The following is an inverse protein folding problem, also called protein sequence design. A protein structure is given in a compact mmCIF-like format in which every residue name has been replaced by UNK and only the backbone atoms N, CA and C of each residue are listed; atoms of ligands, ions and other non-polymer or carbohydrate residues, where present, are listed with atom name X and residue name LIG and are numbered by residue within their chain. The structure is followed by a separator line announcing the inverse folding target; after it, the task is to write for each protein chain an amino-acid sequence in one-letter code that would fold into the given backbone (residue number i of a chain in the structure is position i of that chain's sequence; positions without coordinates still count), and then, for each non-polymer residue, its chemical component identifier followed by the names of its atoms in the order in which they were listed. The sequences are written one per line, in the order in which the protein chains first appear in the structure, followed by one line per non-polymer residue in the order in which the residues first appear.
data_IF_697688868263
#
_entry.id   IF_697688868263
#
_cell.length_a   1.000
_cell.length_b   1.000
_cell.length_c   1.000
_cell.angle_alpha   90.00
_cell.angle_beta   90.00
_cell.angle_gamma   90.00
#
_symmetry.space_group_name_H-M   'P 1'
#
loop_
_entity.id
_entity.type
_entity.pdbx_description
1 polymer ?
#
# COMPACT_ATOMS: atom_id res chain seq x y z
N UNK A 1 2.58 10.78 1.22
CA UNK A 1 2.07 10.18 0.20
C UNK A 1 2.49 8.82 0.78
N UNK A 2 1.95 7.54 1.02
CA UNK A 2 2.22 6.52 1.06
C UNK A 2 3.23 6.14 -0.42
N UNK A 3 4.66 5.54 -0.41
CA UNK A 3 4.93 4.58 -1.54
C UNK A 3 4.00 3.60 -1.64
N UNK A 4 4.07 3.73 -2.80
CA UNK A 4 3.64 2.23 -3.23
C UNK A 4 4.12 1.25 -2.78
N UNK A 5 4.04 0.92 -1.46
CA UNK A 5 4.55 -0.46 -1.41
C UNK A 5 4.51 -1.49 -2.28
N UNK A 6 5.17 -1.81 -2.96
CA UNK A 6 5.81 -3.29 -3.26
C UNK A 6 4.52 -4.30 -4.06
N UNK A 7 3.81 -3.75 -4.70
CA UNK A 7 3.35 -4.52 -5.61
C UNK A 7 3.81 -4.89 -7.08
N UNK A 8 5.19 -3.42 -6.92
CA UNK A 8 5.90 -3.91 -7.69
C UNK A 8 6.80 -5.44 -7.46
N UNK A 9 6.59 -6.49 -7.74
CA UNK A 9 7.47 -7.43 -8.23
C UNK A 9 6.40 -9.08 -8.21
N UNK A 10 5.03 -8.81 -8.79
CA UNK A 10 4.11 -10.25 -9.41
C UNK A 10 5.13 -9.97 -10.52
N UNK A 11 6.13 -11.48 -10.79
CA UNK A 11 6.22 -11.77 -11.80
C UNK A 11 5.68 -11.78 -12.76
N UNK A 12 5.45 -11.21 -14.28
CA UNK A 12 4.83 -10.79 -15.34
C UNK A 12 4.50 -12.07 -16.05
N UNK A 13 4.82 -12.83 -15.45
CA UNK A 13 4.61 -14.34 -16.28
C UNK A 13 4.31 -15.36 -15.08
N UNK A 14 2.69 -15.04 -14.34
CA UNK A 14 1.72 -16.42 -13.93
C UNK A 14 0.52 -16.33 -14.60
N UNK A 15 0.49 -17.34 -15.56
CA UNK A 15 -0.67 -17.59 -16.56
C UNK A 15 -1.53 -16.12 -17.29
N UNK A 16 -0.57 -15.83 -18.08
CA UNK A 16 -1.48 -14.89 -19.27
C UNK A 16 -2.51 -16.53 -19.90
N UNK A 17 -3.51 -15.69 -20.52
CA UNK A 17 -4.64 -16.78 -20.71
C UNK A 17 -4.15 -17.25 -22.46
N UNK A 18 -4.59 -18.86 -22.23
CA UNK A 18 -4.63 -19.55 -23.56
C UNK A 18 -4.18 -18.77 -24.82
N UNK A 19 -2.78 -18.46 -25.32
CA UNK A 19 -3.03 -17.27 -26.43
C UNK A 19 -3.69 -18.02 -27.54
N UNK A 20 -4.61 -17.28 -27.96
CA UNK A 20 -5.24 -17.46 -29.53
C UNK A 20 -3.90 -17.14 -30.92
N UNK A 21 -3.99 -18.03 -31.23
CA UNK A 21 -3.25 -17.18 -32.39
C UNK A 21 -3.59 -16.06 -33.57
N UNK A 22 -3.32 -14.77 -32.67
CA UNK A 22 -4.26 -13.34 -33.42
C UNK A 22 -3.45 -12.44 -33.84
N UNK A 23 -1.94 -12.45 -33.86
CA UNK A 23 -0.47 -11.97 -34.73
C UNK A 23 0.89 -12.70 -34.70
N UNK A 24 1.26 -12.98 -35.81
CA UNK A 24 2.88 -13.35 -35.32
C UNK A 24 3.37 -12.05 -34.83
N UNK A 25 3.61 -10.56 -35.34
CA UNK A 25 3.89 -9.52 -35.05
C UNK A 25 3.65 -8.92 -34.35
N UNK A 26 2.59 -9.17 -33.81
CA UNK A 26 2.11 -8.48 -32.07
C UNK A 26 2.25 -9.44 -31.32
N UNK A 27 2.88 -10.58 -31.26
CA UNK A 27 3.43 -11.71 -30.33
C UNK A 27 5.00 -11.33 -30.05
N UNK A 28 5.29 -10.79 -31.33
CA UNK A 28 7.14 -10.61 -30.87
C UNK A 28 6.73 -9.11 -30.15
N UNK A 29 5.77 -8.06 -30.61
CA UNK A 29 6.21 -6.98 -29.77
C UNK A 29 5.65 -6.97 -28.36
N UNK A 30 4.37 -8.02 -28.24
CA UNK A 30 4.54 -7.98 -26.69
C UNK A 30 5.91 -8.63 -25.81
N UNK A 31 6.70 -9.67 -26.42
CA UNK A 31 7.20 -10.39 -25.76
C UNK A 31 8.84 -9.08 -25.56
N UNK A 32 8.67 -8.27 -27.02
CA UNK A 32 10.22 -7.37 -27.04
C UNK A 32 9.40 -6.78 -25.27
N UNK A 33 8.41 -6.13 -25.17
CA UNK A 33 7.57 -5.40 -24.72
C UNK A 33 7.99 -5.86 -22.97
N UNK A 34 7.58 -7.36 -22.85
CA UNK A 34 8.20 -8.32 -21.56
C UNK A 34 9.84 -7.89 -21.30
N UNK A 35 10.78 -8.49 -22.31
CA UNK A 35 11.89 -8.40 -22.17
C UNK A 35 12.73 -6.93 -21.56
N UNK A 36 12.15 -5.70 -22.56
CA UNK A 36 12.36 -4.69 -21.98
C UNK A 36 11.66 -4.07 -20.27
N UNK A 37 11.07 -4.83 -19.89
CA UNK A 37 10.35 -4.83 -18.66
C UNK A 37 11.20 -4.90 -17.37
N UNK A 38 12.02 -6.78 -17.92
CA UNK A 38 13.01 -7.74 -17.19
C UNK A 38 14.38 -6.73 -17.22
N UNK A 39 14.68 -5.78 -18.56
CA UNK A 39 15.49 -4.53 -18.44
C UNK A 39 15.36 -3.44 -17.86
N UNK A 40 14.50 -2.97 -17.16
CA UNK A 40 14.03 -1.99 -16.34
C UNK A 40 13.38 -0.55 -17.24
N UNK A 41 13.80 -0.64 -18.87
CA UNK A 41 13.31 -0.08 -19.51
C UNK A 41 11.83 0.47 -19.80
N UNK A 42 11.33 0.98 -19.35
CA UNK A 42 9.63 1.23 -18.87
C UNK A 42 9.31 1.84 -20.06
N UNK A 43 9.84 2.81 -20.52
CA UNK A 43 9.66 3.76 -21.74
C UNK A 43 9.27 3.13 -23.25
N UNK A 44 10.34 2.28 -23.25
CA UNK A 44 10.84 0.89 -24.57
C UNK A 44 9.58 0.09 -24.22
N UNK A 45 9.43 -0.51 -23.00
CA UNK A 45 8.39 -1.55 -23.03
C UNK A 45 6.77 -0.67 -23.75
N UNK A 46 6.21 0.37 -23.09
CA UNK A 46 5.38 0.89 -23.34
C UNK A 46 5.24 0.82 -24.25
N UNK A 47 6.43 1.33 -25.59
CA UNK A 47 6.08 1.57 -26.98
C UNK A 47 5.45 0.21 -27.62
N UNK A 48 6.39 -1.06 -26.87
CA UNK A 48 6.30 -2.13 -27.63
C UNK A 48 4.64 -2.60 -26.92
N UNK A 49 4.58 -2.40 -26.45
CA UNK A 49 2.99 -2.92 -25.80
C UNK A 49 1.76 -1.72 -26.77
N UNK A 50 2.09 -0.67 -26.78
CA UNK A 50 1.00 0.23 -27.72
C UNK A 50 1.52 -0.48 -29.00
N UNK A 51 2.24 -0.50 -30.12
CA UNK A 51 2.86 -1.25 -31.16
C UNK A 51 2.07 -2.92 -31.25
N UNK A 52 1.88 -3.97 -30.50
CA UNK A 52 1.28 -4.99 -30.15
C UNK A 52 -0.38 -4.71 -29.86
N UNK A 53 -0.56 -3.65 -29.31
CA UNK A 53 -2.09 -3.45 -29.04
C UNK A 53 -2.73 -2.98 -30.41
N UNK A 54 -1.76 -2.29 -31.45
CA UNK A 54 -2.48 -1.55 -32.87
C UNK A 54 -2.16 -2.74 -33.47
N UNK A 55 -1.27 -3.85 -33.62
CA UNK A 55 -0.96 -4.19 -34.72
C UNK A 55 -2.21 -5.73 -34.57
N UNK A 56 -2.85 -6.15 -33.07
CA UNK A 56 -3.85 -6.89 -32.65
C UNK A 56 -4.06 -6.18 -31.58
N UNK A 57 -5.51 -5.65 -32.03
CA UNK A 57 -6.23 -5.02 -30.94
C UNK A 57 -7.31 -5.87 -30.09
N UNK A 58 -7.24 -6.77 -30.76
CA UNK A 58 -7.37 -8.12 -29.92
C UNK A 58 -7.11 -8.72 -29.00
N UNK A 59 -5.22 -8.37 -28.58
CA UNK A 59 -4.38 -8.91 -27.92
C UNK A 59 -4.74 -8.72 -26.28
N UNK A 60 -5.73 -9.25 -25.78
CA UNK A 60 -5.84 -8.94 -24.52
C UNK A 60 -4.56 -8.36 -23.65
N UNK A 61 -3.60 -9.64 -23.78
CA UNK A 61 -2.14 -9.47 -23.24
C UNK A 61 -1.64 -8.18 -23.64
N UNK A 62 -1.60 -7.92 -24.60
CA UNK A 62 -0.56 -6.38 -24.94
C UNK A 62 -1.73 -4.77 -24.21
N UNK A 63 -2.56 -5.01 -24.35
CA UNK A 63 -3.50 -3.87 -23.31
C UNK A 63 -3.18 -4.15 -22.19
N UNK A 64 -3.23 -5.42 -20.98
CA UNK A 64 -2.75 -5.55 -20.32
C UNK A 64 -1.65 -5.09 -19.61
N UNK A 65 -0.84 -5.89 -20.00
CA UNK A 65 1.10 -5.08 -20.09
C UNK A 65 1.00 -3.43 -20.30
N UNK A 66 0.22 -2.99 -21.29
CA UNK A 66 0.52 -1.44 -21.10
C UNK A 66 -0.35 -0.62 -20.25
N UNK A 67 -1.37 -1.58 -19.53
CA UNK A 67 -1.41 -0.71 -18.25
C UNK A 67 -0.94 -1.29 -17.18
N UNK A 68 -0.10 -2.19 -16.95
CA UNK A 68 0.47 -2.46 -15.94
C UNK A 68 1.58 -1.41 -15.74
N UNK A 69 2.42 -1.04 -17.42
CA UNK A 69 3.56 -0.44 -17.68
C UNK A 69 3.10 1.38 -17.87
N UNK A 70 2.31 1.54 -18.00
CA UNK A 70 1.68 3.14 -17.62
C UNK A 70 1.27 3.37 -16.08
N UNK A 71 0.78 2.28 -15.16
CA UNK A 71 0.30 2.71 -13.90
C UNK A 71 1.68 2.40 -13.06
N UNK A 72 3.09 2.12 -13.91
CA UNK A 72 3.91 2.27 -12.90
C UNK A 72 4.82 3.22 -13.34
N UNK A 73 4.09 3.66 -14.17
CA UNK A 73 4.75 5.27 -14.94
C UNK A 73 3.89 6.61 -13.97
N UNK A 74 2.54 6.30 -13.61
CA UNK A 74 1.49 7.14 -12.92
C UNK A 74 0.91 8.20 -14.24
N UNK A 75 1.09 7.09 -15.36
CA UNK A 75 0.13 7.48 -16.49
C UNK A 75 -1.71 7.11 -16.17
N UNK A 76 -1.96 7.36 -15.04
CA UNK A 76 -3.28 6.55 -14.57
C UNK A 76 -4.32 6.68 -15.63
N UNK A 77 -4.89 7.61 -15.76
CA UNK A 77 -5.90 7.78 -16.65
C UNK A 77 -5.89 6.50 -18.12
N UNK A 78 -4.92 6.61 -18.98
CA UNK A 78 -3.97 5.87 -20.10
C UNK A 78 -3.91 4.19 -19.33
N UNK A 79 -3.69 4.21 -18.56
CA UNK A 79 -3.37 2.92 -17.56
C UNK A 79 -4.93 2.27 -17.43
N UNK A 80 -5.73 3.31 -17.00
CA UNK A 80 -7.52 2.67 -16.89
C UNK A 80 -7.84 2.34 -18.41
N UNK A 81 -7.85 3.13 -19.49
CA UNK A 81 -8.24 2.72 -20.44
C UNK A 81 -7.46 1.38 -20.94
N UNK A 82 -6.03 1.24 -20.81
CA UNK A 82 -5.54 -0.04 -21.63
C UNK A 82 -5.98 -1.18 -20.43
N UNK A 83 -6.41 -1.19 -19.52
CA UNK A 83 -7.30 -2.21 -18.61
C UNK A 83 -8.10 -2.81 -19.28
N UNK A 84 -8.95 -1.30 -19.42
CA UNK A 84 -10.86 -1.41 -20.04
C UNK A 84 -10.61 -2.18 -21.25
N UNK A 85 -9.62 -1.63 -22.02
CA UNK A 85 -9.34 -2.86 -23.29
C UNK A 85 -9.52 -4.32 -22.98
N UNK A 86 -7.93 -4.34 -22.10
CA UNK A 86 -7.91 -5.93 -21.75
C UNK A 86 -9.26 -6.75 -21.54
N UNK A 87 -10.14 -5.87 -20.44
CA UNK A 87 -11.65 -6.77 -20.18
C UNK A 87 -12.72 -6.89 -21.09
N UNK A 88 -12.44 -5.91 -22.04
CA UNK A 88 -13.44 -5.59 -23.62
C UNK A 88 -12.84 -7.00 -23.98
N UNK A 89 -11.70 -7.07 -24.73
CA UNK A 89 -10.81 -8.12 -25.17
C UNK A 89 -11.11 -9.65 -24.90
N UNK A 90 -10.89 -9.73 -23.37
CA UNK A 90 -10.87 -10.83 -22.97
C UNK A 90 -11.85 -10.81 -21.29
N UNK A 91 -13.19 -10.89 -21.62
CA UNK A 91 -14.32 -11.17 -20.37
C UNK A 91 -14.04 -12.11 -19.26
N UNK A 92 -13.37 -12.72 -19.35
CA UNK A 92 -12.73 -13.46 -18.17
C UNK A 92 -11.72 -13.23 -18.12
N UNK A 93 -10.94 -12.28 -18.29
CA UNK A 93 -9.41 -11.99 -17.65
C UNK A 93 -9.99 -11.16 -16.28
N UNK A 94 -9.76 -11.96 -15.15
CA UNK A 94 -10.18 -11.47 -13.77
C UNK A 94 -9.07 -10.77 -13.20
N UNK A 95 -7.48 -11.10 -14.11
CA UNK A 95 -6.31 -9.83 -13.29
C UNK A 95 -6.85 -8.55 -13.85
N UNK A 96 -6.87 -8.92 -15.07
CA UNK A 96 -7.00 -7.22 -16.28
C UNK A 96 -8.53 -6.69 -15.46
N UNK A 97 -9.77 -7.11 -14.91
CA UNK A 97 -10.98 -6.62 -13.71
C UNK A 97 -10.25 -6.10 -12.51
N UNK A 98 -9.10 -6.82 -11.75
CA UNK A 98 -9.08 -6.53 -10.60
C UNK A 98 -7.47 -5.22 -10.70
N UNK A 99 -6.74 -5.25 -12.01
CA UNK A 99 -5.82 -4.30 -11.55
C UNK A 99 -6.35 -2.77 -12.51
N UNK A 100 -7.25 -2.89 -13.36
CA UNK A 100 -8.24 -2.00 -13.57
C UNK A 100 -8.97 -1.46 -12.32
N UNK A 101 -9.89 -2.08 -11.62
CA UNK A 101 -10.51 -1.49 -10.17
C UNK A 101 -9.17 -0.81 -9.43
N UNK A 102 -7.97 -1.88 -9.13
CA UNK A 102 -7.04 -1.06 -8.40
C UNK A 102 -6.41 0.43 -9.50
N UNK A 103 -6.53 0.67 -10.63
CA UNK A 103 -6.52 2.00 -11.09
C UNK A 103 -6.78 2.92 -10.77
N UNK A 104 -8.59 2.33 -10.87
CA UNK A 104 -9.61 3.17 -10.17
C UNK A 104 -9.87 3.87 -9.42
N UNK A 105 -8.92 2.59 -7.84
CA UNK A 105 -9.04 2.78 -6.31
C UNK A 105 -7.61 4.25 -6.22
N UNK A 106 -6.76 3.94 -7.20
CA UNK A 106 -5.94 5.28 -7.07
C UNK A 106 -6.18 6.67 -7.52
N UNK A 107 -6.92 6.47 -8.74
CA UNK A 107 -7.51 7.59 -8.69
C UNK A 107 -8.92 7.56 -8.31
N UNK A 108 -9.08 7.35 -7.03
CA UNK A 108 -10.05 8.07 -5.77
C UNK A 108 -11.67 7.68 -6.49
N UNK A 109 -12.08 6.74 -7.92
CA UNK A 109 -13.06 6.10 -8.11
C UNK A 109 -13.16 4.84 -7.45
N UNK A 110 -13.89 5.59 -5.95
CA UNK A 110 -14.22 3.87 -5.87
C UNK A 110 -15.52 3.03 -6.00
N UNK A 111 -16.40 4.16 -6.65
CA UNK A 111 -18.04 3.28 -7.30
C UNK A 111 -17.04 2.03 -8.38
N UNK A 112 -16.75 2.85 -9.24
CA UNK A 112 -16.26 1.94 -10.46
C UNK A 112 -15.49 0.85 -9.95
N UNK A 113 -14.51 1.41 -9.13
CA UNK A 113 -13.01 0.55 -8.40
C UNK A 113 -14.33 -0.85 -8.05
N UNK A 114 -15.05 -0.93 -6.75
CA UNK A 114 -16.17 -2.16 -6.74
C UNK A 114 -16.34 -2.25 -7.96
N UNK A 115 -17.21 -2.01 -8.91
CA UNK A 115 -17.85 -3.12 -10.01
C UNK A 115 -16.52 -3.22 -10.40
N UNK A 116 -15.86 -3.26 -10.45
CA UNK A 116 -14.63 -4.07 -11.76
C UNK A 116 -13.71 -4.96 -10.77
N UNK A 117 -13.50 -4.71 -9.26
CA UNK A 117 -13.28 -5.19 -8.37
C UNK A 117 -14.42 -6.66 -7.75
N UNK A 118 -15.34 -6.69 -7.72
CA UNK A 118 -16.44 -7.34 -7.52
C UNK A 118 -16.72 -8.49 -9.21
N UNK A 119 -16.74 -7.74 -10.06
CA UNK A 119 -16.38 -8.68 -11.05
C UNK A 119 -15.17 -9.52 -11.34
N UNK A 120 -14.10 -9.36 -11.13
CA UNK A 120 -12.45 -9.82 -10.88
C UNK A 120 -12.87 -11.05 -9.55
N UNK A 121 -13.55 -10.62 -8.63
CA UNK A 121 -13.86 -11.67 -7.66
C UNK A 121 -14.77 -13.02 -8.02
N UNK A 122 -15.66 -12.33 -8.90
CA UNK A 122 -17.41 -13.30 -9.48
C UNK A 122 -16.13 -14.60 -10.44
N UNK A 123 -15.23 -13.93 -11.30
CA UNK A 123 -14.42 -14.92 -12.04
C UNK A 123 -13.70 -15.64 -11.81
N UNK A 124 -12.81 -14.79 -9.97
CA UNK A 124 -11.58 -16.04 -9.43
C UNK A 124 -12.06 -15.50 -7.99
N UNK A 125 -12.61 -16.06 -7.42
CA UNK A 125 -12.80 -16.13 -6.01
C UNK A 125 -11.66 -16.30 -4.92
N UNK A 126 -10.29 -16.71 -5.65
CA UNK A 126 -9.24 -16.84 -4.67
C UNK A 126 -7.99 -15.85 -5.38
N UNK A 127 -8.85 -14.59 -6.41
CA UNK A 127 -7.30 -13.91 -6.60
C UNK A 127 -7.27 -12.81 -5.42
N UNK A 128 -5.68 -13.17 -4.80
CA UNK A 128 -5.78 -12.83 -3.35
C UNK A 128 -5.82 -10.88 -3.49
N UNK A 129 -4.88 -10.46 -4.67
CA UNK A 129 -5.30 -8.76 -5.02
C UNK A 129 -6.26 -8.47 -4.86
N UNK A 130 -7.52 -8.91 -5.76
CA UNK A 130 -9.03 -8.62 -6.18
C UNK A 130 -9.19 -8.50 -4.34
N UNK A 131 -9.27 -9.51 -3.54
CA UNK A 131 -9.37 -8.97 -2.08
C UNK A 131 -8.90 -7.95 -1.38
N UNK A 132 -7.46 -7.72 -1.76
CA UNK A 132 -6.67 -6.66 -0.93
C UNK A 132 -7.41 -5.71 -1.27
N UNK A 133 -7.73 -4.77 -2.72
CA UNK A 133 -7.91 -3.97 -3.30
C UNK A 133 -9.77 -3.65 -2.90
N UNK A 134 -10.50 -4.86 -3.08
CA UNK A 134 -12.09 -4.51 -2.95
C UNK A 134 -11.97 -4.35 -1.36
N UNK A 135 -10.93 -4.69 -0.24
CA UNK A 135 -11.02 -4.51 1.29
C UNK A 135 -10.49 -2.86 1.13
N UNK A 136 -9.52 -2.36 0.77
CA UNK A 136 -9.50 -0.74 0.23
C UNK A 136 -10.30 0.18 -0.09
N UNK A 137 -10.71 -0.56 -0.98
CA UNK A 137 -12.47 0.46 -1.28
C UNK A 137 -13.83 0.01 -0.32
N UNK A 138 -13.86 -0.75 0.40
CA UNK A 138 -14.71 -1.15 1.21
C UNK A 138 -14.72 -0.28 2.67
N UNK A 139 -13.14 -0.31 3.03
CA UNK A 139 -12.82 0.42 3.93
C UNK A 139 -12.69 2.23 3.84
N UNK A 140 -12.47 2.48 2.90
CA UNK A 140 -13.16 3.62 2.49
C UNK A 140 -13.86 4.62 1.96
N UNK A 141 -15.30 3.50 2.42
CA UNK A 141 -16.73 3.33 2.14
C UNK A 141 -17.27 3.57 3.61
N UNK A 142 -16.48 3.22 4.65
CA UNK A 142 -16.38 2.65 6.03
C UNK A 142 -17.42 1.67 5.55
N UNK A 143 -17.53 0.53 5.40
CA UNK A 143 -17.80 -0.59 5.33
C UNK A 143 -16.42 -2.07 5.67
N UNK A 144 -16.50 -1.84 6.72
CA UNK A 144 -15.64 -2.47 7.73
C UNK A 144 -15.70 -3.24 7.68
N UNK A 145 -16.91 -4.27 7.90
CA UNK A 145 -17.28 -5.51 7.98
C UNK A 145 -17.02 -6.47 6.54
N UNK A 146 -17.21 -5.91 5.21
CA UNK A 146 -16.78 -6.10 3.87
C UNK A 146 -14.89 -5.98 4.05
N UNK A 147 -14.73 -5.14 4.07
CA UNK A 147 -13.14 -4.66 4.44
C UNK A 147 -11.95 -5.74 5.26
N UNK A 148 -12.98 -6.39 6.35
CA UNK A 148 -12.27 -7.26 6.90
C UNK A 148 -12.32 -9.00 6.36
N UNK A 149 -13.58 -8.96 5.71
CA UNK A 149 -13.76 -10.22 5.37
C UNK A 149 -12.37 -10.29 4.50
N UNK A 150 -12.64 -9.38 3.25
CA UNK A 150 -11.45 -8.96 2.34
C UNK A 150 -10.42 -9.30 2.78
N UNK A 151 -9.53 -8.16 3.38
CA UNK A 151 -8.27 -8.28 4.07
C UNK A 151 -7.86 -9.84 4.41
N UNK A 152 -8.84 -10.53 5.57
CA UNK A 152 -8.71 -11.84 5.58
C UNK A 152 -8.60 -13.27 4.55
N UNK A 153 -9.27 -13.17 3.34
CA UNK A 153 -8.87 -13.52 2.34
C UNK A 153 -8.13 -13.25 1.95
N UNK A 154 -7.68 -11.74 1.67
CA UNK A 154 -6.13 -11.61 0.66
C UNK A 154 -5.31 -11.80 1.56
N UNK A 155 -4.92 -12.34 3.00
CA UNK A 155 -4.13 -12.63 4.01
C UNK A 155 -4.01 -14.20 3.72
N UNK A 156 -4.94 -14.68 3.95
CA UNK A 156 -5.35 -16.31 3.53
C UNK A 156 -4.29 -16.58 1.89
N UNK A 157 -5.14 -16.07 1.26
CA UNK A 157 -4.67 -16.37 0.06
C UNK A 157 -2.95 -15.39 -0.51
N UNK A 158 -2.57 -15.04 0.12
CA UNK A 158 -1.31 -13.87 -0.35
C UNK A 158 -0.80 -13.66 1.24
N UNK A 159 -0.03 -15.03 1.73
CA UNK A 159 0.24 -14.69 3.37
C UNK A 159 1.76 -14.13 3.72
N UNK A 160 2.31 -13.65 2.42
CA UNK A 160 3.38 -13.10 2.70
C UNK A 160 3.60 -11.73 2.50
N UNK A 161 2.12 -10.92 2.38
CA UNK A 161 1.94 -9.81 2.16
C UNK A 161 1.49 -8.83 3.41
N UNK A 162 1.95 -8.12 4.02
CA UNK A 162 2.19 -7.63 5.27
C UNK A 162 0.55 -6.52 5.13
N UNK A 163 0.31 -5.89 4.22
CA UNK A 163 -0.54 -4.85 4.02
C UNK A 163 -1.44 -5.45 4.88
N UNK A 164 -2.37 -6.01 3.76
CA UNK A 164 -3.94 -6.86 4.57
C UNK A 164 -3.95 -7.10 6.40
N UNK A 165 -2.60 -7.45 6.34
CA UNK A 165 -2.52 -7.48 8.08
C UNK A 165 -2.67 -6.45 8.73
N UNK A 166 -1.29 -4.85 8.33
CA UNK A 166 -1.63 -3.96 9.15
C UNK A 166 -3.00 -3.23 8.47
N UNK A 167 -3.85 -2.97 7.61
CA UNK A 167 -5.35 -2.51 7.79
C UNK A 167 -6.26 -3.04 8.17
N UNK A 168 -6.04 -4.65 8.55
CA UNK A 168 -6.95 -5.09 9.90
C UNK A 168 -6.82 -4.50 10.82
N UNK A 169 -4.91 -4.13 11.42
CA UNK A 169 -5.10 -3.48 12.78
C UNK A 169 -5.81 -2.60 12.90
N UNK A 170 -5.34 -1.87 12.07
CA UNK A 170 -6.07 0.02 11.53
C UNK A 170 -7.55 0.07 11.71
N UNK A 171 -8.16 -1.49 11.22
CA UNK A 171 -9.60 -1.23 11.11
C UNK A 171 -10.33 -1.47 12.55
N UNK A 172 -9.47 -2.85 13.18
CA UNK A 172 -9.91 -2.87 14.71
C UNK A 172 -9.80 -1.63 15.52
N UNK A 173 -8.50 -0.78 15.31
CA UNK A 173 -8.04 0.12 16.26
C UNK A 173 -8.97 1.05 16.14
N UNK A 174 -9.81 1.29 14.93
CA UNK A 174 -11.10 2.02 14.66
C UNK A 174 -11.97 1.45 15.10
N UNK A 175 -12.53 0.73 15.54
CA UNK A 175 -13.24 -0.03 16.06
C UNK A 175 -13.05 0.21 17.09
N UNK A 176 -12.17 0.29 17.96
CA UNK A 176 -11.69 0.26 19.52
C UNK A 176 -11.41 -1.12 19.80
N UNK A 177 -11.54 -2.13 18.98
CA UNK A 177 -10.72 -3.35 19.21
C UNK A 177 -9.61 -3.50 19.20
N UNK A 178 -8.42 -3.03 20.28
CA UNK A 178 -7.25 -3.25 20.85
C UNK A 178 -6.44 -4.41 20.56
N UNK A 179 -7.12 -5.46 21.30
CA UNK A 179 -6.26 -6.58 21.43
C UNK A 179 -6.38 -7.06 19.69
N UNK A 180 -7.51 -7.50 19.30
CA UNK A 180 -7.62 -7.37 17.39
C UNK A 180 -6.65 -6.64 16.73
N UNK A 181 -6.25 -5.37 17.19
CA UNK A 181 -5.23 -4.30 16.36
C UNK A 181 -4.13 -4.69 16.80
N UNK A 182 -3.69 -5.28 18.08
CA UNK A 182 -2.27 -5.65 18.03
C UNK A 182 -2.12 -6.65 17.45
N UNK A 183 -3.10 -7.85 17.70
CA UNK A 183 -2.46 -8.97 16.71
C UNK A 183 -2.58 -8.81 15.47
N UNK A 184 -3.33 -8.00 15.04
CA UNK A 184 -2.96 -7.58 13.28
C UNK A 184 -1.75 -6.83 13.20
N UNK A 185 -1.30 -5.87 14.27
CA UNK A 185 -0.30 -5.40 13.54
C UNK A 185 1.12 -6.19 14.19
N UNK A 186 1.11 -7.06 15.09
CA UNK A 186 2.10 -8.17 15.30
C UNK A 186 2.32 -9.42 14.19
N UNK A 187 1.35 -9.21 13.30
CA UNK A 187 1.21 -10.15 12.47
C UNK A 187 2.02 -9.90 11.16
N UNK A 188 1.53 -8.12 10.92
CA UNK A 188 1.71 -7.55 9.79
C UNK A 188 4.31 -7.51 10.09
N UNK A 189 4.50 -7.32 11.41
CA UNK A 189 5.18 -7.62 11.53
C UNK A 189 6.20 -8.68 11.96
N UNK A 190 5.44 -9.74 11.92
CA UNK A 190 6.24 -11.35 11.86
C UNK A 190 6.55 -11.25 10.05
N UNK A 191 5.38 -10.87 9.67
CA UNK A 191 5.05 -11.19 8.06
C UNK A 191 6.96 -10.41 7.16
N UNK A 192 6.66 -8.90 7.79
CA UNK A 192 7.55 -8.18 7.28
C UNK A 192 8.22 -7.40 8.53
N UNK A 193 9.61 -7.87 9.03
CA UNK A 193 10.17 -7.20 10.30
C UNK A 193 10.04 -5.43 10.31
N UNK A 194 10.48 -5.33 9.07
CA UNK A 194 10.43 -3.82 8.72
C UNK A 194 9.70 -3.08 8.46
N UNK A 195 8.55 -2.98 8.80
CA UNK A 195 7.16 -2.44 8.14
C UNK A 195 7.36 -0.88 9.27
N UNK A 196 7.08 -0.16 8.99
CA UNK A 196 7.39 1.08 9.88
C UNK A 196 6.28 1.47 10.41
N UNK A 197 5.30 1.45 9.54
CA UNK A 197 4.14 1.77 9.99
C UNK A 197 2.89 0.78 11.09
N UNK A 198 3.48 -0.83 11.01
CA UNK A 198 2.78 -1.32 11.86
C UNK A 198 3.65 -0.99 13.38
N UNK A 199 4.93 -1.09 13.56
CA UNK A 199 5.78 -0.83 14.72
C UNK A 199 5.19 0.45 15.37
N UNK A 200 4.66 1.69 14.57
CA UNK A 200 4.55 2.69 15.18
C UNK A 200 2.90 2.54 15.41
N UNK A 201 2.01 2.02 15.16
CA UNK A 201 0.59 1.60 15.01
C UNK A 201 0.38 0.48 16.13
N UNK A 202 1.53 -0.14 16.70
CA UNK A 202 1.88 -1.00 18.02
C UNK A 202 2.70 -0.29 18.94
N UNK A 203 3.17 0.60 18.87
CA UNK A 203 4.07 1.52 19.53
C UNK A 203 2.93 2.50 20.16
N UNK A 204 1.95 3.15 19.73
CA UNK A 204 0.83 4.31 20.20
C UNK A 204 -0.02 3.15 21.09
N UNK A 205 -0.16 1.92 20.91
CA UNK A 205 -1.04 1.16 21.53
C UNK A 205 -0.94 0.82 23.02
N UNK A 206 0.34 0.15 22.95
CA UNK A 206 1.64 0.15 24.03
C UNK A 206 1.52 2.06 24.99
N UNK A 207 2.03 2.84 24.11
CA UNK A 207 1.92 4.01 25.12
C UNK A 207 0.71 4.38 25.95
N UNK A 208 -0.62 3.89 25.16
CA UNK A 208 -1.69 4.32 25.50
C UNK A 208 -2.21 3.30 27.05
N UNK A 209 -1.48 1.88 26.63
CA UNK A 209 -1.42 1.05 27.68
C UNK A 209 -0.68 1.18 29.21
N UNK A 210 0.08 2.28 28.87
CA UNK A 210 1.15 2.67 29.70
C UNK A 210 2.55 1.96 30.01
N UNK A 211 2.62 0.52 28.86
CA UNK A 211 3.69 0.16 29.01
C UNK A 211 4.83 0.50 27.58
N UNK A 212 5.05 1.68 28.61
CA UNK A 212 6.72 2.62 28.14
C UNK A 212 7.77 2.02 27.71
N UNK A 213 8.02 1.04 27.77
CA UNK A 213 9.57 0.31 27.20
C UNK A 213 8.94 -0.22 26.02
N UNK A 214 7.78 -0.82 26.06
CA UNK A 214 7.64 -1.37 25.21
C UNK A 214 7.34 -0.68 23.76
N UNK A 215 6.52 0.37 24.24
CA UNK A 215 6.08 1.52 23.55
C UNK A 215 7.64 2.11 22.82
N UNK A 216 8.56 2.40 23.48
CA UNK A 216 9.74 2.80 22.97
C UNK A 216 10.14 1.91 21.77
N UNK A 217 11.00 1.29 22.45
CA UNK A 217 11.02 -0.44 21.41
C UNK A 217 10.66 -0.68 20.19
N UNK A 218 8.98 -0.59 20.18
CA UNK A 218 8.23 -0.25 18.93
C UNK A 218 8.43 0.67 18.37
N UNK A 219 8.17 2.26 18.16
CA UNK A 219 8.98 3.31 17.80
C UNK A 219 10.26 3.19 17.60
N UNK A 220 11.47 2.62 18.22
CA UNK A 220 12.52 2.54 17.66
C UNK A 220 12.59 1.33 16.61
N UNK A 221 11.74 0.50 16.25
CA UNK A 221 11.74 -0.64 15.10
C UNK A 221 10.82 0.40 14.23
N UNK A 222 10.09 1.09 14.09
CA UNK A 222 9.98 1.99 13.33
C UNK A 222 10.99 2.76 12.36
N UNK A 223 11.60 3.57 13.42
CA UNK A 223 12.33 4.51 12.72
C UNK A 223 14.08 4.17 12.47
N UNK A 224 13.75 2.78 12.96
CA UNK A 224 15.34 1.32 11.90
C UNK A 224 14.60 0.94 10.72
N UNK A 225 13.02 0.90 10.43
CA UNK A 225 12.62 0.62 9.41
C UNK A 225 13.07 1.71 8.40
N UNK A 226 12.52 2.96 8.66
CA UNK A 226 12.50 3.79 8.08
C UNK A 226 13.01 5.02 8.43
N UNK A 227 14.16 5.94 8.55
CA UNK A 227 14.74 6.81 9.18
C UNK A 227 13.91 8.20 9.34
N UNK A 228 13.45 8.51 8.29
CA UNK A 228 12.00 9.45 7.89
C UNK A 228 10.50 9.78 8.67
N UNK A 229 10.43 8.12 9.51
CA UNK A 229 9.61 8.09 10.16
C UNK A 229 9.10 9.18 11.28
N UNK A 230 8.49 10.31 10.98
CA UNK A 230 8.83 11.61 12.27
C UNK A 230 7.62 10.93 13.17
N UNK A 231 6.46 10.61 12.91
CA UNK A 231 5.85 10.24 14.30
C UNK A 231 6.49 9.16 14.82
N UNK A 232 7.06 8.19 14.53
CA UNK A 232 7.70 7.38 15.81
C UNK A 232 8.63 7.97 16.48
N UNK A 233 9.11 8.83 15.66
CA UNK A 233 10.35 10.03 16.90
C UNK A 233 8.89 10.91 17.80
N UNK A 234 8.37 11.71 16.92
CA UNK A 234 7.28 12.05 18.17
C UNK A 234 6.43 11.13 19.41
N UNK A 235 6.01 9.84 18.53
CA UNK A 235 5.80 9.17 19.87
C UNK A 235 6.75 8.85 21.01
N UNK A 236 8.35 8.83 20.37
CA UNK A 236 8.90 8.61 21.77
C UNK A 236 9.15 9.38 22.40
N UNK A 237 8.99 10.76 22.18
CA UNK A 237 8.90 12.40 22.71
C UNK A 237 7.99 12.13 23.50
N UNK A 238 6.50 11.92 23.25
CA UNK A 238 5.97 11.45 24.21
C UNK A 238 6.06 11.01 25.35
N UNK A 239 6.37 9.59 24.57
CA UNK A 239 7.16 8.49 25.51
C UNK A 239 8.21 9.31 26.96
N UNK A 240 9.13 9.65 26.54
CA UNK A 240 10.32 10.75 27.48
C UNK A 240 9.46 11.79 28.09
N UNK A 241 8.76 12.08 27.40
CA UNK A 241 8.07 13.86 28.54
C UNK A 241 7.12 12.57 29.74
N UNK A 242 6.19 11.68 29.44
CA UNK A 242 5.60 11.38 30.24
C UNK A 242 6.69 10.69 31.33
N UNK A 243 8.27 9.75 31.33
CA UNK A 243 8.61 9.51 31.87
C UNK A 243 9.72 10.81 32.48
N UNK A 244 9.32 11.63 32.41
CA UNK A 244 10.10 13.14 32.74
C UNK A 244 12.15 13.24 32.29
N UNK A 245 11.72 12.13 31.01
CA UNK A 245 13.21 12.40 30.62
C UNK A 245 13.54 13.49 29.69
N UNK A 246 13.28 14.48 30.29
CA UNK A 246 13.28 15.64 29.15
C UNK A 246 14.32 16.50 28.05
N UNK A 247 15.93 16.03 28.51
CA UNK A 247 16.72 16.00 27.90
C UNK A 247 16.81 14.91 26.29
N UNK A 248 16.01 13.78 26.47
CA UNK A 248 15.77 12.73 25.76
C UNK A 248 14.82 13.10 24.66
N UNK A 249 13.77 13.65 25.53
CA UNK A 249 12.35 14.19 24.76
C UNK A 249 12.62 14.90 23.46
N UNK A 250 13.88 16.09 24.36
CA UNK A 250 14.29 17.12 23.11
C UNK A 250 14.70 17.02 22.13
N UNK A 251 15.51 15.52 22.04
CA UNK A 251 16.15 15.34 21.02
C UNK A 251 15.43 14.71 20.35
N UNK A 252 14.51 13.71 20.49
CA UNK A 252 13.83 12.87 19.49
C UNK A 252 12.65 13.49 19.00
N UNK A 253 12.20 14.62 20.12
CA UNK A 253 10.83 15.70 19.25
C UNK A 253 11.75 16.88 17.64
N UNK A 254 13.33 17.68 18.77
CA UNK A 254 13.56 18.15 17.66
C UNK A 254 13.63 17.45 16.20
N UNK A 255 14.06 16.06 15.89
CA UNK A 255 14.18 15.17 15.00
C UNK A 255 12.44 15.72 14.49
N UNK A 256 11.93 14.76 15.24
CA UNK A 256 10.08 14.80 14.48
C UNK A 256 10.00 16.13 14.01
N UNK A 257 10.26 17.20 14.52
CA UNK A 257 9.60 18.58 14.07
C UNK A 257 10.61 19.06 12.71
N UNK A 258 12.21 19.04 12.85
CA UNK A 258 12.80 18.80 11.12
C UNK A 258 11.89 17.83 10.26
N UNK A 259 12.33 16.92 10.55
CA UNK A 259 11.40 15.84 9.57
C UNK A 259 9.35 16.36 9.22
N UNK A 260 9.49 16.49 9.83
CA UNK A 260 7.48 17.30 9.85
C UNK A 260 7.78 18.18 8.88
N UNK A 261 8.80 18.93 8.97
CA UNK A 261 9.36 20.95 7.81
C UNK A 261 9.16 20.42 6.90
N UNK A 262 10.43 19.08 6.52
CA UNK A 262 10.49 18.83 5.54
C UNK A 262 9.65 17.89 4.39
N UNK A 263 8.72 17.35 5.39
CA UNK A 263 7.22 16.86 4.88
C UNK A 263 6.28 18.05 4.41
N UNK A 264 6.70 19.12 4.86
CA UNK A 264 5.73 20.22 4.49
C UNK A 264 4.62 19.99 5.34
N UNK A 265 4.72 19.01 6.97
CA UNK A 265 3.29 19.04 8.18
C UNK A 265 3.40 19.95 8.93
N UNK A 266 3.01 21.37 8.66
CA UNK A 266 3.28 22.60 9.37
C UNK A 266 2.39 21.95 10.59
N UNK A 267 1.13 21.84 11.00
CA UNK A 267 0.22 21.47 12.05
C UNK A 267 1.30 20.91 13.32
N UNK A 268 1.87 19.60 12.48
CA UNK A 268 3.03 18.71 13.38
C UNK A 268 4.18 19.56 13.87
N UNK A 269 4.73 19.75 12.77
CA UNK A 269 5.72 21.30 13.50
C UNK A 269 5.29 21.76 14.83
N UNK A 270 4.44 22.80 14.81
CA UNK A 270 3.86 23.30 15.77
C UNK A 270 3.53 22.66 17.02
N UNK A 271 2.80 21.35 16.91
CA UNK A 271 2.75 20.31 17.74
C UNK A 271 4.03 20.05 18.26
N UNK A 272 5.07 19.65 17.66
CA UNK A 272 6.54 19.31 17.97
C UNK A 272 6.74 20.51 18.91
N UNK A 273 7.01 21.53 18.62
CA UNK A 273 7.59 22.79 18.77
C UNK A 273 6.98 23.27 20.41
N UNK A 274 5.71 22.93 20.46
CA UNK A 274 4.76 22.88 21.79
C UNK A 274 5.60 22.03 22.63
N UNK A 275 5.25 20.84 22.26
CA UNK A 275 6.43 20.07 23.01
C UNK A 275 7.59 19.89 23.54
N UNK A 276 8.49 20.40 22.84
CA UNK A 276 9.66 21.23 23.02
C UNK A 276 9.68 22.18 24.21
N UNK A 277 8.75 23.31 24.02
CA UNK A 277 8.91 24.08 25.02
C UNK A 277 8.72 23.14 26.66
N UNK A 278 7.56 22.72 26.05
CA UNK A 278 7.66 21.67 27.62
C UNK A 278 8.65 21.23 28.27
N UNK A 279 9.14 20.33 27.44
CA UNK A 279 10.55 19.72 27.56
C UNK A 279 11.61 20.74 27.99
N UNK A 280 11.99 21.81 27.65
CA UNK A 280 12.46 22.75 27.90
C UNK A 280 12.53 23.68 29.49
N UNK A 281 11.37 23.40 30.03
CA UNK A 281 10.79 24.20 30.79
C UNK A 281 9.94 22.91 31.70
N UNK A 282 10.00 22.20 32.78
CA UNK A 282 9.90 21.39 32.80
C UNK A 282 8.58 22.42 34.35
N UNK A 283 7.62 22.07 34.19
CA UNK A 283 6.60 22.31 35.52
C UNK A 283 7.05 21.72 37.19
N UNK A 284 7.67 22.72 38.53
CA UNK A 284 8.06 21.70 39.45
C UNK A 284 6.80 20.68 40.18
N UNK A 285 7.40 19.40 40.27
CA UNK A 285 6.38 18.68 40.81
C UNK A 285 6.10 19.16 42.11
#
# INVERSE_FOLDING_TARGET
MLPIASLATEPIAQSLPSLKPTQPAAREQLKQGLALIQQGNLPQAIAAFRQAAQLDPQLAAAHYNLGLALRQTGELQQAVDAFYRATQTDPQFALAFANLGAALLEGKNFPQARTYLTKALELDPNLGVAHYNYGLVAAQSGEFEPAIASFKNALRLSPNAPESAYHLGRIYLHQENIEEAKKAFQQAIKISPRYPEAHYNLGSILFHQEELDAALAAFRQATLANSNYANAYYGAGLVFLQQNRFSDAQQVLQYARDLYQLQGNEQWVANSEQLLERARNPEPQ
#
